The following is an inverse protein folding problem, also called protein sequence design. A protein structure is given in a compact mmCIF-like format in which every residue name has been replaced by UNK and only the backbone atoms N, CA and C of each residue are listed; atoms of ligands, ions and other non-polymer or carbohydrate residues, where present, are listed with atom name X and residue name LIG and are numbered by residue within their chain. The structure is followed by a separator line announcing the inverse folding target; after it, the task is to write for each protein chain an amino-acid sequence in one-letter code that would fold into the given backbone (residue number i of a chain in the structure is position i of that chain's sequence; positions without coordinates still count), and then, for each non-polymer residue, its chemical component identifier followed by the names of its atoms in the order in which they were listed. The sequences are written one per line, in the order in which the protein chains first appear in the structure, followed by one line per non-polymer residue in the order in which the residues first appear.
data_IF_835382953359
#
_entry.id   IF_835382953359
#
_cell.length_a   1.000
_cell.length_b   1.000
_cell.length_c   1.000
_cell.angle_alpha   90.00
_cell.angle_beta   90.00
_cell.angle_gamma   90.00
#
_symmetry.space_group_name_H-M   'P 1'
#
loop_
_entity.id
_entity.type
_entity.pdbx_description
1 polymer ?
#
# COMPACT_ATOMS: atom_id res chain seq x y z
N UNK A 1 9.53 -0.52 -2.18
CA UNK A 1 9.02 -0.66 -0.64
C UNK A 1 8.39 -2.06 -1.30
N UNK A 2 7.61 -2.50 -2.83
CA UNK A 2 6.88 -3.11 -2.56
C UNK A 2 7.36 -4.35 -4.63
N UNK A 3 8.65 -4.13 -4.05
CA UNK A 3 9.78 -4.29 -5.35
C UNK A 3 10.02 -5.56 -5.45
N UNK A 4 9.30 -6.56 -4.57
CA UNK A 4 9.01 -8.42 -5.23
C UNK A 4 7.76 -8.34 -6.11
N UNK A 5 7.09 -7.84 -6.56
CA UNK A 5 5.61 -7.60 -6.87
C UNK A 5 5.37 -6.68 -8.03
N UNK A 6 5.92 -5.81 -7.66
CA UNK A 6 5.18 -4.08 -8.84
C UNK A 6 7.22 -3.33 -9.07
N UNK A 7 7.76 -3.57 -9.84
CA UNK A 7 8.68 -3.01 -10.44
C UNK A 7 9.38 -1.32 -10.14
N UNK A 8 10.25 -1.38 -9.39
CA UNK A 8 10.11 0.22 -9.17
C UNK A 8 10.34 1.12 -10.12
N UNK A 9 9.46 1.97 -10.66
CA UNK A 9 8.75 3.17 -11.68
C UNK A 9 7.98 2.48 -12.81
N UNK A 10 7.00 1.21 -12.32
CA UNK A 10 5.74 1.06 -13.29
C UNK A 10 4.97 1.81 -12.70
N UNK A 11 3.56 2.15 -13.56
CA UNK A 11 2.68 2.56 -13.70
C UNK A 11 1.55 2.07 -12.68
N UNK A 12 0.98 1.58 -11.69
CA UNK A 12 0.05 0.94 -11.33
C UNK A 12 -1.68 1.45 -11.47
N UNK A 13 -2.09 0.04 -11.70
CA UNK A 13 -3.17 0.07 -12.21
C UNK A 13 -4.23 -0.14 -10.85
N UNK A 14 -4.57 0.70 -10.51
CA UNK A 14 -5.73 0.89 -9.53
C UNK A 14 -7.28 0.88 -9.12
N UNK A 15 -7.92 0.19 -9.19
CA UNK A 15 -9.30 -0.42 -9.08
C UNK A 15 -9.97 0.43 -7.78
N UNK A 16 -10.53 1.52 -7.80
CA UNK A 16 -10.94 2.70 -6.90
C UNK A 16 -12.33 1.97 -5.58
N UNK A 17 -11.69 1.58 -4.35
CA UNK A 17 -13.06 1.60 -3.75
C UNK A 17 -12.15 1.91 -1.84
N UNK A 18 -13.04 2.12 -0.84
CA UNK A 18 -12.66 2.70 0.21
C UNK A 18 -12.47 1.97 0.95
N UNK A 19 -12.86 0.51 0.86
CA UNK A 19 -12.30 -0.82 2.28
C UNK A 19 -11.46 -1.52 1.73
N UNK A 20 -10.92 -2.07 1.92
CA UNK A 20 -9.62 -3.48 2.47
C UNK A 20 -10.95 -4.99 2.14
N UNK A 21 -11.03 -4.92 0.79
CA UNK A 21 -12.04 -5.68 1.10
C UNK A 21 -11.25 -7.77 1.12
N UNK A 22 -10.20 -7.63 0.93
CA UNK A 22 -9.25 -8.82 1.21
C UNK A 22 -7.81 -8.31 1.91
N UNK A 23 -7.79 -9.21 2.97
CA UNK A 23 -6.05 -8.85 3.42
C UNK A 23 -5.56 -9.66 2.56
N UNK A 24 -4.38 -8.87 2.78
CA UNK A 24 -2.93 -8.89 2.48
C UNK A 24 -2.33 -8.57 1.12
N UNK A 25 -3.71 -8.39 0.21
CA UNK A 25 -3.54 -7.86 -1.26
C UNK A 25 -2.66 -6.45 -1.12
N UNK A 26 -2.37 -5.59 -2.57
CA UNK A 26 -1.91 -4.50 -2.41
C UNK A 26 -2.87 -3.60 -2.98
N UNK A 27 -2.70 -2.75 -1.88
CA UNK A 27 -3.57 -1.39 -2.11
C UNK A 27 -2.91 0.15 -1.78
N UNK A 28 -3.23 0.85 -2.80
CA UNK A 28 -3.12 2.56 -3.04
C UNK A 28 -3.38 2.68 -1.89
N UNK A 29 -2.75 3.41 -0.73
CA UNK A 29 -3.06 4.17 0.46
C UNK A 29 -2.36 5.66 0.43
N UNK A 30 -3.33 6.17 1.29
CA UNK A 30 -2.43 7.52 1.71
C UNK A 30 -2.61 8.41 2.79
N UNK A 31 -1.53 8.33 3.65
CA UNK A 31 -1.48 8.44 4.91
C UNK A 31 -1.47 9.83 5.21
N UNK A 32 -2.22 10.40 6.34
CA UNK A 32 -2.56 11.81 6.83
C UNK A 32 -3.02 12.30 5.35
N UNK A 33 -3.50 12.46 4.11
CA UNK A 33 -3.93 13.26 3.02
C UNK A 33 -2.50 13.58 2.37
N UNK A 34 -1.05 12.71 2.56
CA UNK A 34 -0.01 13.42 1.66
C UNK A 34 0.30 12.71 0.90
N UNK A 35 0.91 11.55 1.20
CA UNK A 35 1.86 10.97 -0.37
C UNK A 35 0.97 9.62 -0.63
N UNK A 36 0.83 8.99 -1.76
CA UNK A 36 0.12 8.33 -2.07
C UNK A 36 1.06 6.78 -2.00
N UNK A 37 0.84 5.50 -1.36
CA UNK A 37 1.85 4.23 -1.31
C UNK A 37 0.89 3.66 -1.80
N UNK A 38 1.92 1.90 -2.29
CA UNK A 38 1.48 0.79 -2.83
C UNK A 38 2.47 0.29 -1.36
N UNK A 39 0.78 -0.65 -0.48
CA UNK A 39 0.93 -1.54 0.30
C UNK A 39 0.29 -2.70 0.91
N UNK A 40 1.12 -4.05 0.72
CA UNK A 40 -0.53 -5.09 1.41
C UNK A 40 -1.08 -4.13 2.51
N UNK A 41 -1.87 -4.69 2.62
CA UNK A 41 -2.66 -3.93 3.62
C UNK A 41 -4.11 -5.00 4.45
N UNK A 42 -3.38 -5.22 5.51
CA UNK A 42 -4.27 -6.16 6.69
C UNK A 42 -5.56 -5.57 7.54
N UNK A 43 -6.72 -5.75 7.42
CA UNK A 43 -7.85 -4.98 8.18
C UNK A 43 -7.51 -5.01 9.69
N UNK A 44 -7.26 -4.57 10.90
CA UNK A 44 -7.49 -4.85 12.24
C UNK A 44 -8.92 -4.60 12.47
N UNK A 45 -9.44 -4.92 13.55
CA UNK A 45 -10.48 -3.90 14.35
C UNK A 45 -11.00 -2.81 13.94
N UNK A 46 -9.62 -2.32 15.22
CA UNK A 46 -9.32 -0.61 15.25
C UNK A 46 -8.46 -0.21 14.46
N UNK A 47 -7.85 -0.27 12.82
CA UNK A 47 -6.93 -0.14 12.45
C UNK A 47 -6.36 -1.17 10.80
N UNK A 48 -5.33 -0.92 10.71
CA UNK A 48 -4.52 -1.31 9.69
C UNK A 48 -3.63 -2.29 10.01
N UNK A 49 -2.64 -2.63 8.94
CA UNK A 49 -1.23 -3.31 9.57
C UNK A 49 -0.64 -2.69 7.37
N UNK A 50 -0.09 -1.85 7.34
CA UNK A 50 0.52 -1.63 6.49
C UNK A 50 2.00 -2.45 5.58
N UNK A 51 1.90 -3.41 5.05
CA UNK A 51 3.13 -4.46 5.22
C UNK A 51 4.29 -4.41 3.54
N UNK A 52 5.18 -3.94 3.57
CA UNK A 52 6.08 -4.14 2.77
C UNK A 52 6.10 -4.84 1.99
N UNK A 53 6.48 -5.32 0.63
CA UNK A 53 6.83 -6.89 0.27
C UNK A 53 7.76 -6.34 -0.51
N UNK A 54 9.15 -6.47 0.15
CA UNK A 54 10.14 -5.71 -0.55
C UNK A 54 11.75 -6.73 -0.29
N UNK A 55 12.22 -6.52 -1.17
CA UNK A 55 13.44 -7.51 -1.03
C UNK A 55 14.83 -6.87 -0.20
N UNK A 56 14.66 -5.32 0.08
CA UNK A 56 15.01 -4.81 1.09
C UNK A 56 14.33 -5.16 2.67
N UNK A 57 15.13 -6.05 3.55
CA UNK A 57 14.89 -6.38 5.00
C UNK A 57 14.96 -5.21 5.77
N UNK A 58 14.93 -3.97 5.68
CA UNK A 58 15.28 -2.34 6.04
C UNK A 58 13.73 -1.91 6.33
N UNK A 59 12.83 -2.58 4.99
CA UNK A 59 11.43 -1.92 5.04
C UNK A 59 10.46 -3.17 5.87
N UNK A 60 9.69 -2.12 7.13
CA UNK A 60 9.30 -3.24 7.91
C UNK A 60 7.38 -3.00 7.78
N UNK A 61 6.70 -4.01 8.38
CA UNK A 61 5.15 -3.32 8.36
C UNK A 61 5.04 -2.44 9.60
N UNK A 62 4.27 -1.74 9.59
CA UNK A 62 3.38 -0.46 10.65
C UNK A 62 1.88 -0.97 10.85
N UNK A 63 1.72 -0.93 11.65
CA UNK A 63 0.69 -0.86 12.92
C UNK A 63 0.16 0.59 12.75
N UNK A 64 -1.15 0.90 12.37
CA UNK A 64 -2.11 2.09 12.79
C UNK A 64 -3.07 1.72 13.38
N UNK A 65 -3.55 1.76 14.38
CA UNK A 65 -4.26 1.43 15.82
C UNK A 65 -5.30 2.95 15.90
N UNK A 66 -6.72 3.30 15.68
CA UNK A 66 -7.02 4.79 15.50
C UNK A 66 -8.00 4.74 16.70
N UNK A 67 -7.51 3.55 17.75
CA UNK A 67 -8.03 4.52 19.38
C UNK A 67 -6.47 5.06 19.72
N UNK A 68 -5.47 5.17 18.89
CA UNK A 68 -4.54 5.80 19.75
C UNK A 68 -4.51 7.11 19.17
N UNK A 69 -4.22 8.02 20.00
CA UNK A 69 -4.61 9.54 19.93
C UNK A 69 -3.55 10.19 18.74
N UNK A 70 -2.57 9.63 18.97
CA UNK A 70 -1.05 10.04 17.58
C UNK A 70 -1.24 9.31 16.29
N UNK A 71 -2.35 8.49 15.99
CA UNK A 71 -2.19 7.65 15.10
C UNK A 71 -2.87 8.38 13.52
N UNK A 72 -1.88 8.15 12.67
CA UNK A 72 -1.50 8.82 11.54
C UNK A 72 -3.50 8.35 10.42
N UNK A 73 -4.26 9.20 10.06
CA UNK A 73 -5.45 8.68 9.29
C UNK A 73 -4.77 7.88 7.88
N UNK A 74 -5.65 6.87 7.63
CA UNK A 74 -4.85 5.89 6.56
C UNK A 74 -6.24 6.21 5.48
N UNK A 75 -5.69 6.30 4.91
CA UNK A 75 -6.95 6.58 3.54
C UNK A 75 -6.93 5.31 2.34
N UNK A 76 -8.22 4.36 2.03
CA UNK A 76 -7.79 3.25 0.86
C UNK A 76 -8.57 4.10 -0.36
N UNK A 77 -7.70 4.45 -1.36
CA UNK A 77 -7.48 4.57 -2.74
C UNK A 77 -8.09 3.62 -3.39
N UNK A 78 -7.31 2.80 -2.96
CA UNK A 78 -8.01 1.42 -4.37
C UNK A 78 -6.95 -0.23 -4.28
N UNK A 79 -7.81 -0.96 -4.92
CA UNK A 79 -6.98 -1.95 -5.38
C UNK A 79 -5.92 -2.14 -6.31
N UNK A 80 -4.68 -2.48 -6.16
CA UNK A 80 -3.32 -2.58 -7.32
C UNK A 80 -4.23 -3.95 -7.76
N UNK A 81 -4.62 -3.69 -9.27
CA UNK A 81 -5.15 -4.80 -10.38
C UNK A 81 -4.16 -5.45 -10.95
N UNK A 82 -3.35 -4.51 -11.27
CA UNK A 82 -2.22 -4.79 -12.05
C UNK A 82 -1.21 -3.36 -12.59
N UNK A 83 -0.02 -4.13 -13.48
CA UNK A 83 1.21 -2.60 -13.54
C UNK A 83 1.48 -2.99 -15.35
N UNK A 84 1.94 -1.50 -15.13
CA UNK A 84 2.39 -1.97 -16.64
C UNK A 84 3.85 -0.70 -16.62
N UNK A 85 4.73 -1.31 -17.50
CA UNK A 85 6.23 -1.07 -17.55
C UNK A 85 6.09 0.29 -18.72
N UNK A 86 6.47 1.58 -18.42
CA UNK A 86 7.08 2.09 -19.56
C UNK A 86 7.83 1.89 -20.45
N UNK A 87 7.80 2.71 -21.35
CA UNK A 87 9.12 1.80 -22.55
C UNK A 87 10.05 2.54 -22.29
N UNK A 88 10.86 3.29 -21.83
CA UNK A 88 12.12 3.91 -21.16
C UNK A 88 12.49 3.31 -19.90
N UNK A 89 11.34 1.96 -19.17
CA UNK A 89 11.85 1.50 -18.12
C UNK A 89 12.92 0.71 -18.35
N UNK A 90 14.20 0.87 -17.48
CA UNK A 90 15.41 -0.21 -17.42
C UNK A 90 14.69 -1.46 -16.59
N UNK A 91 15.61 -2.15 -17.50
CA UNK A 91 15.91 -3.73 -17.08
C UNK A 91 16.50 -4.16 -16.40
#
# INVERSE_FOLDING_TARGET
SMNRILPNGCLALVDPCTEVERDGLPYAVCVNGYDATIKRVRKLNNGFVLEPDSTDPTYQSKVFNFNEPDTMAITIIGRVVFYVLPTDWEF
#
